data_IF_569382989676
#
_entry.id   IF_569382989676
#
_cell.length_a   1.000
_cell.length_b   1.000
_cell.length_c   1.000
_cell.angle_alpha   90.00
_cell.angle_beta   90.00
_cell.angle_gamma   90.00
#
_symmetry.space_group_name_H-M   'P 1'
#
loop_
_entity.id
_entity.type
_entity.pdbx_description
1 polymer ?
#
# COMPACT_ATOMS: atom_id res chain seq x y z
N UNK A 1 -7.85 40.02 -64.56
CA UNK A 1 -7.42 40.47 -64.02
C UNK A 1 -8.00 41.01 -62.39
N UNK A 2 -6.63 40.64 -61.59
CA UNK A 2 -6.94 40.78 -60.22
C UNK A 2 -8.23 40.11 -60.05
N UNK A 3 -7.92 38.91 -58.34
CA UNK A 3 -7.18 39.60 -57.64
C UNK A 3 -7.65 37.77 -56.28
N UNK A 4 -6.37 37.13 -55.52
CA UNK A 4 -5.79 37.10 -54.54
C UNK A 4 -5.24 36.16 -54.18
N UNK A 5 -3.73 36.37 -53.82
CA UNK A 5 -3.79 36.78 -51.96
C UNK A 5 -2.97 34.98 -51.40
N UNK A 6 -1.81 34.54 -51.51
CA UNK A 6 -1.08 34.06 -50.51
C UNK A 6 -1.04 34.94 -49.08
N UNK A 7 -1.12 34.19 -48.40
CA UNK A 7 -0.26 34.41 -46.81
C UNK A 7 0.44 32.75 -46.18
N UNK A 8 1.65 33.24 -46.23
CA UNK A 8 2.46 32.34 -44.72
C UNK A 8 1.96 33.00 -43.46
N UNK A 9 2.33 32.08 -42.67
CA UNK A 9 2.24 32.64 -41.54
C UNK A 9 3.02 31.49 -40.54
N UNK A 10 4.21 31.68 -40.09
CA UNK A 10 5.06 31.13 -39.03
C UNK A 10 4.24 30.57 -37.85
N UNK A 11 4.37 28.90 -37.57
CA UNK A 11 4.09 28.82 -36.34
C UNK A 11 5.03 28.89 -35.37
N UNK A 12 4.80 29.60 -34.13
CA UNK A 12 5.91 30.16 -33.19
C UNK A 12 5.67 28.82 -31.96
N UNK A 13 7.02 28.33 -31.68
CA UNK A 13 6.65 27.65 -30.10
C UNK A 13 7.29 28.24 -29.33
N UNK A 14 6.02 28.07 -28.38
CA UNK A 14 5.80 28.83 -26.90
C UNK A 14 6.67 27.82 -25.77
N UNK A 15 7.25 27.80 -25.61
CA UNK A 15 7.64 26.70 -24.34
C UNK A 15 7.15 28.02 -22.92
N UNK A 16 6.49 26.87 -22.32
CA UNK A 16 6.04 27.66 -20.97
C UNK A 16 6.90 26.96 -19.80
N UNK A 17 7.90 27.76 -19.42
CA UNK A 17 8.53 27.78 -18.02
C UNK A 17 7.89 28.31 -16.90
N UNK A 18 7.26 27.59 -15.56
CA UNK A 18 6.95 27.33 -14.70
C UNK A 18 8.15 28.16 -13.71
N UNK A 19 7.85 29.48 -13.67
CA UNK A 19 8.94 30.20 -12.91
C UNK A 19 7.76 30.38 -11.12
N UNK A 20 8.57 29.92 -10.86
CA UNK A 20 7.84 30.17 -8.53
C UNK A 20 8.31 31.33 -8.91
N UNK A 21 7.37 31.36 -7.59
CA UNK A 21 6.60 32.90 -6.66
C UNK A 21 8.17 33.18 -5.77
N UNK A 22 8.68 34.32 -5.54
CA UNK A 22 9.38 35.18 -4.67
C UNK A 22 8.84 35.01 -3.17
N UNK A 23 10.04 34.11 -2.29
CA UNK A 23 9.61 34.63 -1.09
C UNK A 23 10.07 35.60 -0.18
N UNK A 24 9.06 36.36 0.30
CA UNK A 24 9.24 37.68 1.31
C UNK A 24 9.77 37.01 2.98
N UNK A 25 11.16 37.51 3.30
CA UNK A 25 11.89 37.44 4.07
C UNK A 25 10.83 37.44 5.80
N UNK A 26 11.40 36.64 6.41
CA UNK A 26 10.71 36.52 7.99
C UNK A 26 11.45 37.55 8.62
N UNK A 27 10.94 38.73 9.48
CA UNK A 27 11.46 39.61 10.38
C UNK A 27 11.56 38.49 11.68
N UNK A 28 13.10 38.31 11.91
CA UNK A 28 13.39 38.03 13.58
C UNK A 28 12.67 38.73 14.91
N UNK A 29 12.05 37.55 15.50
CA UNK A 29 11.40 38.55 16.88
C UNK A 29 12.82 37.90 17.79
N UNK A 30 13.24 38.91 18.38
CA UNK A 30 13.82 38.59 19.54
C UNK A 30 13.11 38.73 20.63
N UNK A 31 13.59 37.67 21.54
CA UNK A 31 12.39 37.67 23.00
C UNK A 31 13.74 37.86 24.08
N UNK A 32 13.73 38.86 24.36
CA UNK A 32 14.76 39.15 26.02
C UNK A 32 14.13 39.24 27.18
N UNK A 33 14.69 38.52 28.23
CA UNK A 33 14.10 38.31 29.53
C UNK A 33 14.14 39.26 30.36
N UNK A 34 12.54 39.21 30.81
CA UNK A 34 12.73 40.15 32.35
C UNK A 34 12.31 39.08 33.50
N UNK A 35 12.61 39.11 35.04
CA UNK A 35 12.47 39.02 35.84
C UNK A 35 11.59 39.60 37.09
N UNK A 36 11.46 38.78 37.93
CA UNK A 36 9.82 39.25 39.36
C UNK A 36 9.38 38.29 39.49
N UNK A 37 9.11 37.73 40.84
CA UNK A 37 9.82 37.94 42.16
C UNK A 37 8.88 37.97 43.34
N UNK A 38 9.09 36.88 44.12
CA UNK A 38 8.40 36.68 45.51
C UNK A 38 7.02 36.43 45.54
N UNK A 39 5.93 35.89 46.28
CA UNK A 39 6.25 35.04 47.23
C UNK A 39 5.24 34.28 47.89
N UNK A 40 4.76 32.97 48.70
CA UNK A 40 5.76 32.33 49.94
C UNK A 40 5.03 31.46 50.34
N UNK A 41 5.60 30.29 50.83
CA UNK A 41 4.91 29.36 52.12
C UNK A 41 5.06 27.96 51.75
N UNK A 42 6.06 27.69 52.67
CA UNK A 42 6.02 26.19 53.50
C UNK A 42 4.93 25.55 53.64
N UNK A 43 5.01 23.88 53.57
CA UNK A 43 5.93 23.43 54.79
C UNK A 43 6.65 22.17 54.02
N UNK A 44 7.34 21.71 55.06
CA UNK A 44 7.73 19.98 55.27
C UNK A 44 7.13 19.38 55.88
N UNK A 45 7.26 18.08 56.51
CA UNK A 45 8.24 16.90 56.29
C UNK A 45 7.55 15.36 56.42
N UNK A 46 8.42 14.48 55.96
CA UNK A 46 8.83 13.36 56.76
C UNK A 46 7.69 12.06 57.55
N UNK A 47 8.75 11.24 58.02
CA UNK A 47 9.05 10.68 57.66
C UNK A 47 9.07 8.67 58.28
N UNK A 48 9.26 7.93 57.46
CA UNK A 48 9.83 6.45 58.65
C UNK A 48 8.52 5.56 59.89
N UNK A 49 9.22 4.33 59.60
CA UNK A 49 8.61 3.59 60.96
C UNK A 49 7.65 2.76 61.12
N UNK A 50 8.08 1.67 61.16
CA UNK A 50 7.58 0.00 61.33
C UNK A 50 8.52 -0.60 62.41
N UNK A 51 8.23 -1.81 62.71
CA UNK A 51 6.44 -2.36 63.86
C UNK A 51 6.34 -2.59 64.89
N UNK A 52 5.33 -3.49 65.49
CA UNK A 52 5.12 -4.05 66.66
C UNK A 52 3.68 -4.50 66.36
N UNK A 53 2.80 -5.25 67.24
CA UNK A 53 3.70 -7.03 67.79
C UNK A 53 1.93 -7.58 68.00
N UNK A 54 2.51 -9.27 68.46
CA UNK A 54 1.80 -10.32 67.95
C UNK A 54 0.72 -10.24 69.34
N UNK A 55 -0.34 -10.95 69.00
CA UNK A 55 -1.15 -11.78 70.11
C UNK A 55 -1.64 -13.09 69.47
N UNK A 56 -1.83 -14.00 70.29
CA UNK A 56 -2.39 -15.27 69.25
C UNK A 56 -3.92 -16.15 70.09
N UNK A 57 -4.85 -16.03 69.70
CA UNK A 57 -5.66 -17.68 69.82
C UNK A 57 -5.63 -18.81 68.68
N UNK A 58 -5.45 -19.95 69.51
CA UNK A 58 -5.46 -21.32 69.21
C UNK A 58 -7.17 -21.47 69.38
N UNK A 59 -7.52 -22.16 68.56
CA UNK A 59 -7.34 -23.49 67.88
C UNK A 59 -8.20 -23.98 66.49
N UNK A 60 -7.81 -24.91 66.23
CA UNK A 60 -8.25 -25.65 65.02
C UNK A 60 -7.59 -26.74 64.05
N UNK A 61 -7.25 -27.66 64.62
CA UNK A 61 -6.75 -29.04 64.04
C UNK A 61 -7.68 -29.58 62.53
N UNK A 62 -7.69 -29.63 61.63
CA UNK A 62 -7.65 -29.76 60.49
C UNK A 62 -6.57 -30.57 59.45
N UNK A 63 -6.42 -31.69 59.23
CA UNK A 63 -5.56 -32.40 58.55
C UNK A 63 -5.89 -32.45 57.19
N UNK A 64 -4.82 -31.51 56.34
CA UNK A 64 -5.58 -31.30 54.70
C UNK A 64 -3.88 -32.14 54.02
N UNK A 65 -4.43 -32.95 53.33
CA UNK A 65 -2.97 -33.75 52.61
C UNK A 65 -1.82 -32.82 52.09
N UNK A 66 -0.86 -33.46 51.62
CA UNK A 66 0.19 -32.68 50.67
C UNK A 66 -0.16 -32.90 49.52
N UNK A 67 -0.15 -31.69 48.81
CA UNK A 67 -0.28 -31.78 47.31
C UNK A 67 0.70 -32.19 46.50
N UNK A 68 0.77 -33.55 46.07
CA UNK A 68 1.66 -33.84 45.20
C UNK A 68 2.16 -32.72 44.51
N UNK A 69 3.80 -32.70 43.79
CA UNK A 69 4.34 -31.98 42.98
C UNK A 69 3.88 -31.93 41.41
N UNK A 70 3.81 -30.65 40.81
CA UNK A 70 3.01 -31.11 39.46
C UNK A 70 3.96 -32.17 38.50
N UNK A 71 3.47 -32.94 37.66
CA UNK A 71 4.26 -33.90 36.23
C UNK A 71 4.99 -32.73 35.64
N UNK A 72 6.07 -32.64 35.22
CA UNK A 72 6.67 -31.92 34.40
C UNK A 72 5.60 -32.20 32.67
N UNK A 73 5.33 -31.35 32.17
CA UNK A 73 4.95 -31.76 30.80
C UNK A 73 6.48 -31.53 29.80
N UNK A 74 6.61 -32.79 29.83
CA UNK A 74 7.83 -32.77 28.82
C UNK A 74 7.41 -32.49 27.05
N UNK A 75 8.59 -31.18 26.93
CA UNK A 75 7.70 -31.08 25.72
C UNK A 75 7.76 -31.83 24.44
N UNK A 76 6.13 -31.85 23.86
CA UNK A 76 6.07 -32.45 22.67
C UNK A 76 6.90 -31.93 21.46
N UNK A 77 7.58 -32.06 21.04
CA UNK A 77 8.87 -32.14 19.79
C UNK A 77 8.42 -32.81 18.75
N UNK A 78 6.92 -32.42 17.85
CA UNK A 78 6.65 -33.17 16.94
C UNK A 78 8.07 -32.99 16.12
N UNK A 79 8.16 -34.03 15.57
CA UNK A 79 9.32 -33.91 14.87
C UNK A 79 9.22 -33.83 13.33
N UNK A 80 7.84 -33.91 13.13
CA UNK A 80 7.66 -33.78 11.43
C UNK A 80 6.12 -32.97 11.40
N UNK A 81 6.43 -31.78 11.30
CA UNK A 81 5.25 -30.73 11.14
C UNK A 81 5.01 -31.28 9.68
N UNK A 82 3.59 -31.89 9.44
CA UNK A 82 2.90 -31.67 8.12
C UNK A 82 3.15 -30.94 7.43
N UNK A 83 3.60 -31.11 6.51
CA UNK A 83 4.12 -30.46 5.50
C UNK A 83 3.04 -29.58 4.73
N UNK A 84 3.10 -28.12 4.67
CA UNK A 84 2.24 -27.19 4.18
C UNK A 84 0.91 -27.55 3.21
N UNK A 85 0.33 -27.85 3.18
CA UNK A 85 -1.25 -28.51 1.56
C UNK A 85 -0.29 -27.80 0.52
N UNK A 86 0.23 -28.29 -0.03
CA UNK A 86 1.31 -28.11 -1.71
C UNK A 86 -0.14 -26.82 -2.27
N UNK A 87 -0.08 -26.61 -2.31
CA UNK A 87 -0.99 -25.18 -3.31
C UNK A 87 -0.47 -25.62 -4.94
N UNK A 88 -1.87 -25.78 -5.47
CA UNK A 88 -1.79 -26.19 -6.96
C UNK A 88 -1.19 -25.46 -7.74
N UNK A 89 -0.37 -25.66 -8.84
CA UNK A 89 0.73 -25.02 -9.81
C UNK A 89 -0.73 -24.26 -10.89
N UNK A 90 -0.52 -22.96 -10.70
CA UNK A 90 -1.24 -22.46 -11.88
C UNK A 90 -0.83 -22.59 -12.63
N UNK A 91 -2.25 -22.56 -14.00
CA UNK A 91 -2.52 -23.04 -15.35
C UNK A 91 -1.37 -21.82 -16.13
N UNK A 92 -1.79 -20.29 -15.32
CA UNK A 92 -0.64 -19.26 -16.09
C UNK A 92 -0.63 -18.53 -15.24
N UNK A 93 0.72 -17.85 -15.23
CA UNK A 93 1.11 -16.65 -14.56
C UNK A 93 1.11 -15.93 -15.48
N UNK A 94 0.66 -14.41 -15.59
CA UNK A 94 0.57 -13.64 -15.97
C UNK A 94 0.96 -12.09 -15.35
N UNK A 95 2.12 -11.70 -16.01
CA UNK A 95 2.52 -10.41 -15.50
C UNK A 95 1.29 -8.99 -16.85
N UNK A 96 0.86 -8.22 -15.85
CA UNK A 96 0.49 -7.22 -16.46
C UNK A 96 1.53 -5.54 -16.20
N UNK A 97 1.68 -4.88 -17.47
CA UNK A 97 2.53 -3.49 -17.23
C UNK A 97 1.14 -2.70 -17.83
N UNK A 98 1.46 -1.74 -17.12
CA UNK A 98 0.39 -0.06 -17.26
C UNK A 98 1.25 0.84 -16.78
N UNK A 99 0.35 2.50 -17.51
CA UNK A 99 1.18 3.15 -16.89
C UNK A 99 0.80 4.67 -17.87
N UNK A 100 1.75 5.11 -18.45
CA UNK A 100 2.21 6.70 -19.06
C UNK A 100 1.48 6.72 -20.56
N UNK A 101 1.14 5.95 -21.36
CA UNK A 101 0.19 5.12 -22.22
C UNK A 101 -1.19 4.35 -22.18
N UNK A 102 -1.80 4.65 -23.30
CA UNK A 102 -2.83 4.12 -23.29
C UNK A 102 -3.35 2.44 -23.90
N UNK A 103 -2.20 1.92 -23.28
CA UNK A 103 -1.80 0.33 -23.24
C UNK A 103 -1.72 -0.45 -22.00
N UNK A 104 -1.99 -1.27 -22.18
CA UNK A 104 -1.41 -2.23 -20.93
C UNK A 104 -1.12 -3.70 -21.62
N UNK A 105 0.22 -3.81 -21.98
CA UNK A 105 0.83 -5.27 -22.27
C UNK A 105 0.74 -6.26 -21.16
N UNK A 106 0.86 -7.73 -21.59
CA UNK A 106 0.74 -8.52 -20.66
C UNK A 106 1.31 -9.93 -21.54
N UNK A 107 1.94 -10.40 -20.24
CA UNK A 107 3.21 -11.46 -20.70
C UNK A 107 2.94 -12.54 -19.99
N UNK A 108 3.17 -13.49 -20.00
CA UNK A 108 3.01 -14.70 -19.94
C UNK A 108 4.51 -14.86 -18.88
N UNK A 109 4.57 -15.52 -17.45
CA UNK A 109 5.52 -15.46 -16.76
C UNK A 109 5.76 -17.17 -16.31
N UNK A 110 6.91 -17.66 -16.66
CA UNK A 110 7.35 -18.60 -16.58
C UNK A 110 8.37 -18.37 -14.94
N UNK A 111 7.75 -18.76 -13.72
CA UNK A 111 7.88 -18.74 -12.27
C UNK A 111 8.67 -19.42 -11.89
N UNK A 112 9.14 -20.33 -12.35
CA UNK A 112 10.91 -21.32 -12.17
C UNK A 112 12.28 -20.83 -12.37
N UNK A 113 12.12 -19.15 -13.58
CA UNK A 113 12.92 -18.94 -14.03
C UNK A 113 13.03 -17.24 -14.11
N UNK A 114 12.13 -16.61 -13.75
CA UNK A 114 11.46 -15.62 -13.86
C UNK A 114 11.54 -15.09 -15.45
N UNK A 115 11.50 -15.90 -16.75
CA UNK A 115 11.67 -15.52 -17.75
C UNK A 115 10.05 -14.96 -18.97
N UNK A 116 10.27 -13.72 -19.27
CA UNK A 116 8.80 -13.77 -19.91
C UNK A 116 8.49 -13.73 -21.33
N UNK A 117 7.41 -13.61 -22.16
CA UNK A 117 7.04 -13.73 -23.21
C UNK A 117 5.47 -12.90 -23.60
N UNK A 118 6.21 -11.80 -24.33
CA UNK A 118 4.67 -10.97 -24.69
C UNK A 118 3.61 -11.96 -25.62
N UNK A 119 2.29 -11.88 -24.80
CA UNK A 119 1.23 -12.28 -24.84
C UNK A 119 0.64 -11.69 -25.99
N UNK A 120 0.25 -9.91 -25.14
CA UNK A 120 -0.59 -9.20 -26.14
C UNK A 120 -0.53 -7.65 -25.61
N UNK A 121 0.00 -6.47 -26.74
CA UNK A 121 -0.22 -5.65 -26.24
C UNK A 121 -1.40 -4.93 -26.34
N UNK A 122 -2.16 -4.64 -25.28
CA UNK A 122 -4.05 -3.93 -25.42
C UNK A 122 -3.93 -2.45 -25.70
N UNK A 123 -4.94 -1.91 -26.09
CA UNK A 123 -5.04 -0.63 -25.81
C UNK A 123 -6.29 -0.94 -24.81
N UNK A 124 -6.16 0.75 -23.65
CA UNK A 124 -7.42 0.02 -22.72
C UNK A 124 -8.41 1.35 -22.78
N UNK A 125 -8.49 1.49 -24.11
CA UNK A 125 -10.28 2.12 -24.87
C UNK A 125 -9.87 3.55 -23.53
N UNK A 126 -8.46 4.44 -22.98
CA UNK A 126 -8.83 5.40 -22.14
C UNK A 126 -7.31 6.09 -22.70
N UNK A 127 -7.17 7.45 -21.61
CA UNK A 127 -5.91 8.27 -21.95
C UNK A 127 -5.20 7.66 -21.11
N UNK A 128 -4.54 7.12 -20.08
CA UNK A 128 -3.54 7.17 -19.00
C UNK A 128 -3.96 5.52 -18.31
N UNK A 129 -3.51 4.29 -18.39
CA UNK A 129 -4.29 4.19 -17.11
C UNK A 129 -2.75 3.71 -15.86
N UNK A 130 -2.79 3.97 -15.29
CA UNK A 130 -2.03 4.11 -14.22
C UNK A 130 -1.93 3.31 -13.20
N UNK A 131 -3.03 2.43 -12.62
CA UNK A 131 -3.12 1.12 -11.55
C UNK A 131 -3.98 0.34 -12.56
N UNK A 132 -3.89 -0.89 -11.81
CA UNK A 132 -4.97 -2.14 -12.53
C UNK A 132 -5.14 -2.75 -11.23
N UNK A 133 -6.50 -3.26 -11.11
CA UNK A 133 -6.74 -4.41 -10.44
C UNK A 133 -7.14 -5.42 -10.89
N UNK A 134 -6.51 -6.68 -11.10
CA UNK A 134 -6.86 -8.28 -11.60
C UNK A 134 -7.91 -8.80 -10.87
N UNK A 135 -9.16 -9.89 -10.90
CA UNK A 135 -9.37 -10.90 -10.69
C UNK A 135 -9.59 -12.08 -11.30
N UNK A 136 -8.84 -13.22 -10.74
CA UNK A 136 -8.34 -14.26 -11.49
C UNK A 136 -9.11 -15.46 -11.63
N UNK A 137 -10.31 -15.32 -10.57
CA UNK A 137 -11.71 -16.32 -10.24
C UNK A 137 -12.60 -15.46 -11.61
N UNK A 138 -12.41 -14.47 -11.87
CA UNK A 138 -13.51 -13.88 -12.78
C UNK A 138 -13.20 -13.75 -14.26
N UNK A 139 -11.74 -13.72 -14.21
CA UNK A 139 -10.87 -13.41 -15.57
C UNK A 139 -11.19 -12.24 -15.60
N UNK A 140 -11.16 -10.90 -15.27
CA UNK A 140 -12.16 -9.66 -15.45
C UNK A 140 -10.19 -8.62 -14.88
N UNK A 141 -10.10 -7.89 -15.46
CA UNK A 141 -9.28 -6.67 -15.04
C UNK A 141 -10.23 -5.44 -15.46
N UNK A 142 -9.57 -4.21 -14.17
CA UNK A 142 -9.93 -3.08 -13.64
C UNK A 142 -9.03 -2.00 -14.00
N UNK A 143 -9.22 -0.76 -14.22
CA UNK A 143 -8.19 -0.05 -14.85
C UNK A 143 -8.80 1.31 -13.87
N UNK A 144 -7.58 2.16 -13.45
CA UNK A 144 -7.79 3.29 -13.22
C UNK A 144 -6.99 4.55 -14.03
N UNK A 145 -8.15 5.05 -14.73
CA UNK A 145 -7.54 5.70 -16.03
C UNK A 145 -7.35 7.58 -15.48
N UNK A 146 -6.34 7.63 -15.00
CA UNK A 146 -5.92 8.70 -14.12
C UNK A 146 -6.29 10.16 -14.77
N UNK A 147 -6.36 10.03 -16.66
CA UNK A 147 -6.05 11.27 -17.29
C UNK A 147 -7.67 11.18 -17.80
N UNK A 148 -8.74 10.07 -18.57
CA UNK A 148 -9.79 10.17 -18.82
C UNK A 148 -10.66 10.19 -17.67
N UNK A 149 -10.27 10.15 -16.19
CA UNK A 149 -10.93 10.35 -15.46
C UNK A 149 -12.19 9.32 -15.36
N UNK A 150 -11.67 8.07 -15.82
CA UNK A 150 -12.64 6.84 -15.56
C UNK A 150 -12.21 5.35 -14.94
N UNK A 151 -13.11 4.46 -14.26
CA UNK A 151 -12.57 3.51 -14.41
C UNK A 151 -12.96 2.48 -15.23
N UNK A 152 -12.03 1.40 -15.94
CA UNK A 152 -12.39 0.99 -16.60
C UNK A 152 -12.61 -0.80 -16.38
N UNK A 153 -13.93 -1.59 -17.26
CA UNK A 153 -13.24 -3.32 -17.00
C UNK A 153 -13.23 -3.61 -18.48
N UNK A 154 -12.24 -4.81 -18.02
CA UNK A 154 -11.65 -5.28 -19.52
C UNK A 154 -12.25 -6.78 -18.84
N UNK A 155 -12.44 -7.68 -20.09
CA UNK A 155 -12.84 -9.38 -20.19
C UNK A 155 -11.48 -9.99 -20.23
N UNK A 156 -10.61 -10.70 -19.34
CA UNK A 156 -9.45 -11.48 -19.70
C UNK A 156 -9.52 -12.47 -20.50
N UNK A 157 -8.96 -12.77 -21.77
CA UNK A 157 -8.70 -14.27 -22.04
C UNK A 157 -7.24 -14.69 -21.81
N UNK A 158 -7.15 -15.46 -20.13
CA UNK A 158 -5.46 -15.79 -19.89
C UNK A 158 -4.82 -16.81 -20.65
N UNK A 159 -5.39 -17.22 -21.76
CA UNK A 159 -4.46 -17.87 -22.34
C UNK A 159 -3.92 -17.28 -23.37
N UNK A 160 -3.91 -15.83 -24.08
CA UNK A 160 -4.01 -15.18 -25.21
C UNK A 160 -3.04 -13.70 -24.41
N UNK A 161 -3.52 -13.67 -23.72
CA UNK A 161 -3.82 -12.48 -22.92
C UNK A 161 -4.57 -11.09 -22.73
N UNK A 162 -5.54 -11.33 -24.41
CA UNK A 162 -6.10 -10.42 -24.61
C UNK A 162 -7.49 -9.46 -23.67
N UNK A 163 -6.92 -8.48 -24.06
CA UNK A 163 -8.20 -7.68 -22.87
C UNK A 163 -9.34 -6.95 -23.73
N UNK A 164 -10.75 -7.75 -23.84
CA UNK A 164 -11.58 -6.53 -24.38
C UNK A 164 -12.37 -6.06 -23.20
N UNK A 165 -12.28 -4.64 -23.83
CA UNK A 165 -13.31 -3.24 -22.97
C UNK A 165 -14.65 -4.34 -22.98
N UNK A 166 -15.20 -4.07 -21.98
CA UNK A 166 -17.02 -4.48 -21.48
C UNK A 166 -17.66 -3.18 -21.30
N UNK A 167 -17.04 -2.11 -20.43
CA UNK A 167 -17.95 -0.96 -19.74
C UNK A 167 -16.51 -0.22 -19.24
N UNK A 168 -17.22 1.25 -18.78
CA UNK A 168 -16.43 1.99 -18.02
C UNK A 168 -16.87 3.25 -17.58
N UNK A 169 -16.65 3.86 -16.80
CA UNK A 169 -17.25 5.16 -16.00
C UNK A 169 -17.21 6.25 -15.60
N UNK A 170 -17.59 7.10 -16.15
CA UNK A 170 -16.51 8.07 -15.27
C UNK A 170 -16.56 8.36 -13.36
N UNK A 171 -15.24 8.92 -13.26
CA UNK A 171 -15.09 8.97 -11.43
C UNK A 171 -15.01 10.04 -11.57
N UNK A 172 -15.01 10.63 -10.03
CA UNK A 172 -14.92 12.13 -9.56
C UNK A 172 -13.68 13.02 -10.18
N UNK A 173 -12.46 11.94 -10.71
CA UNK A 173 -11.57 12.92 -10.95
C UNK A 173 -10.12 12.36 -10.61
N UNK A 174 -8.96 12.55 -11.84
CA UNK A 174 -8.23 11.83 -10.97
C UNK A 174 -7.62 10.44 -10.49
N UNK A 175 -8.07 9.37 -10.73
CA UNK A 175 -8.22 8.44 -10.37
C UNK A 175 -7.13 7.65 -9.79
N UNK A 176 -6.15 7.62 -9.04
CA UNK A 176 -5.25 7.29 -8.51
C UNK A 176 -4.58 5.88 -8.45
N UNK A 177 -5.77 5.08 -7.90
CA UNK A 177 -5.59 3.50 -7.32
C UNK A 177 -7.39 2.84 -7.22
N UNK A 178 -7.24 1.88 -7.93
CA UNK A 178 -8.88 0.99 -7.68
C UNK A 178 -8.36 -0.73 -7.35
N UNK A 179 -9.13 -0.91 -6.55
CA UNK A 179 -9.06 -2.54 -5.90
C UNK A 179 -10.59 -3.11 -6.20
N UNK A 180 -10.52 -4.29 -6.28
CA UNK A 180 -11.57 -5.45 -6.31
C UNK A 180 -11.43 -6.24 -5.40
N UNK A 181 -12.89 -6.57 -4.76
CA UNK A 181 -13.14 -7.55 -4.13
C UNK A 181 -13.06 -8.91 -3.98
N UNK A 182 -12.61 -10.05 -3.63
CA UNK A 182 -12.40 -11.57 -3.69
C UNK A 182 -13.14 -11.82 -4.79
N UNK A 183 -14.21 -11.35 -4.63
CA UNK A 183 -15.22 -12.33 -5.45
C UNK A 183 -15.72 -11.45 -6.95
N UNK A 184 -15.31 -9.98 -6.97
CA UNK A 184 -15.15 -9.91 -8.53
C UNK A 184 -16.46 -8.86 -8.48
N UNK A 185 -17.13 -8.81 -7.51
CA UNK A 185 -18.42 -8.49 -7.55
C UNK A 185 -18.60 -6.93 -7.38
N UNK A 186 -17.64 -6.29 -6.22
CA UNK A 186 -17.28 -5.12 -6.12
C UNK A 186 -16.03 -4.28 -6.30
N UNK A 187 -16.02 -2.86 -6.75
CA UNK A 187 -14.74 -2.55 -7.31
C UNK A 187 -14.82 -0.77 -6.39
N UNK A 188 -13.89 -0.51 -5.77
CA UNK A 188 -13.37 0.28 -5.33
C UNK A 188 -12.16 1.33 -6.21
N UNK A 189 -12.38 2.59 -6.30
CA UNK A 189 -11.55 3.81 -6.62
C UNK A 189 -11.24 4.70 -5.58
N UNK A 190 -10.00 5.21 -5.40
CA UNK A 190 -9.45 6.66 -5.22
C UNK A 190 -8.75 7.78 -5.65
N UNK A 191 -9.97 8.39 -6.00
CA UNK A 191 -9.79 9.72 -6.97
C UNK A 191 -9.06 10.66 -5.80
N UNK A 192 -7.48 10.99 -6.23
CA UNK A 192 -6.65 11.70 -6.05
C UNK A 192 -7.22 13.25 -6.09
N UNK A 193 -7.38 13.42 -7.28
CA UNK A 193 -7.56 14.74 -7.83
C UNK A 193 -8.97 15.22 -6.97
N UNK A 194 -9.80 14.38 -7.02
CA UNK A 194 -10.94 15.12 -6.31
C UNK A 194 -11.19 14.95 -4.46
N UNK A 195 -9.80 13.76 -4.45
CA UNK A 195 -10.58 13.93 -2.56
C UNK A 195 -11.51 13.30 -2.32
N UNK A 196 -12.14 11.88 -3.28
CA UNK A 196 -13.33 11.08 -3.46
C UNK A 196 -12.91 9.80 -3.35
N UNK A 197 -13.46 8.77 -2.49
CA UNK A 197 -13.51 7.13 -3.14
C UNK A 197 -15.23 6.98 -3.43
N UNK A 198 -14.91 6.04 -4.69
CA UNK A 198 -16.32 5.60 -5.56
C UNK A 198 -16.45 4.03 -4.89
N UNK A 199 -17.24 3.45 -4.81
CA UNK A 199 -18.14 2.00 -5.30
C UNK A 199 -18.75 1.67 -6.19
N UNK A 200 -18.73 0.87 -6.87
CA UNK A 200 -19.08 0.26 -8.51
C UNK A 200 -19.47 -1.16 -8.11
N UNK A 201 -20.90 -1.62 -8.86
CA UNK A 201 -21.01 -2.94 -8.51
C UNK A 201 -20.61 -3.34 -9.50
N UNK A 202 -20.56 -5.08 -10.01
CA UNK A 202 -20.09 -5.34 -11.21
C UNK A 202 -21.40 -6.42 -11.81
N UNK A 203 -22.02 -6.68 -12.61
CA UNK A 203 -22.96 -7.04 -13.03
C UNK A 203 -22.97 -7.56 -14.63
N UNK A 204 -22.44 -9.15 -14.65
CA UNK A 204 -21.88 -9.46 -15.79
C UNK A 204 -20.68 -8.48 -16.44
N UNK A 205 -21.18 -7.87 -17.54
CA UNK A 205 -20.07 -6.90 -18.94
C UNK A 205 -20.17 -5.34 -17.98
N UNK A 206 -20.86 -5.36 -17.00
CA UNK A 206 -21.44 -3.68 -16.57
C UNK A 206 -21.24 -3.43 -15.12
N UNK A 207 -20.50 -2.53 -15.40
CA UNK A 207 -20.16 -1.36 -13.95
C UNK A 207 -21.74 -0.80 -13.60
N UNK A 208 -21.70 -0.76 -12.27
CA UNK A 208 -23.18 0.09 -11.67
C UNK A 208 -22.18 1.36 -10.72
N UNK A 209 -22.49 2.60 -10.73
CA UNK A 209 -21.74 3.46 -9.29
C UNK A 209 -23.20 2.74 -7.90
N UNK A 210 -22.47 2.81 -6.94
CA UNK A 210 -23.06 2.46 -5.74
C UNK A 210 -22.41 3.75 -4.76
N UNK A 211 -21.83 3.84 -4.64
CA UNK A 211 -21.56 4.97 -3.15
C UNK A 211 -20.26 5.83 -3.12
N UNK A 212 -20.31 7.13 -2.83
CA UNK A 212 -19.25 8.14 -3.21
C UNK A 212 -19.39 8.68 -1.89
N UNK A 213 -17.86 8.60 -1.91
CA UNK A 213 -17.74 9.65 -0.16
C UNK A 213 -16.32 10.44 -0.22
N UNK A 214 -16.35 11.30 0.53
CA UNK A 214 -15.40 12.58 0.62
C UNK A 214 -14.14 12.02 1.65
N UNK A 215 -13.39 10.80 1.96
CA UNK A 215 -12.67 10.65 3.16
C UNK A 215 -11.66 11.16 3.23
N UNK A 216 -11.04 12.51 2.63
CA UNK A 216 -10.20 13.83 2.61
C UNK A 216 -9.74 13.76 1.24
N UNK A 217 -8.80 15.35 1.76
CA UNK A 217 -8.06 15.86 0.01
C UNK A 217 -6.88 14.50 0.06
N UNK A 218 -7.03 14.67 -1.00
CA UNK A 218 -5.99 13.65 -1.98
C UNK A 218 -5.69 12.15 -1.67
N UNK A 219 -7.26 11.84 -1.51
CA UNK A 219 -7.78 10.32 -1.56
C UNK A 219 -6.24 9.53 -2.50
N UNK A 220 -5.45 8.92 -2.27
CA UNK A 220 -4.51 8.11 -2.99
C UNK A 220 -5.22 6.94 -3.05
N UNK A 221 -5.16 5.89 -2.32
CA UNK A 221 -5.47 4.57 -2.62
C UNK A 221 -6.55 3.73 -1.81
N UNK A 222 -7.15 2.69 -2.33
CA UNK A 222 -8.47 1.88 -1.95
C UNK A 222 -8.11 0.51 -1.06
N UNK A 223 -7.88 0.19 -0.16
CA UNK A 223 -6.99 -1.09 0.25
C UNK A 223 -8.43 -1.65 1.40
N UNK A 224 -8.78 -2.82 0.47
CA UNK A 224 -9.66 -3.94 1.35
C UNK A 224 -8.86 -4.74 2.33
N UNK A 225 -9.52 -4.74 3.65
CA UNK A 225 -8.72 -5.41 4.60
C UNK A 225 -8.83 -7.12 4.12
N UNK A 226 -8.11 -7.72 4.98
CA UNK A 226 -8.21 -9.57 4.57
C UNK A 226 -9.57 -9.87 4.96
N UNK A 227 -10.57 -9.48 5.72
CA UNK A 227 -11.59 -10.13 6.12
C UNK A 227 -12.78 -9.87 4.56
N UNK A 228 -12.35 -8.55 3.95
CA UNK A 228 -13.27 -8.14 3.01
C UNK A 228 -14.41 -7.14 3.25
N UNK A 229 -14.45 -7.21 4.44
CA UNK A 229 -15.01 -5.95 5.21
C UNK A 229 -14.95 -4.84 5.67
N UNK A 230 -13.90 -4.29 5.52
CA UNK A 230 -13.57 -3.18 5.94
C UNK A 230 -12.64 -2.31 5.25
N UNK A 231 -12.76 -0.97 4.57
CA UNK A 231 -12.17 0.15 2.97
C UNK A 231 -11.36 0.88 3.94
N UNK A 232 -10.28 0.88 3.57
CA UNK A 232 -9.39 1.68 4.18
C UNK A 232 -8.57 2.69 2.99
N UNK A 233 -8.83 4.20 3.21
CA UNK A 233 -8.43 5.24 2.53
C UNK A 233 -7.40 5.94 2.76
N UNK A 234 -6.10 5.53 2.79
CA UNK A 234 -4.75 6.42 2.73
C UNK A 234 -5.39 8.16 2.37
N UNK A 235 -5.03 9.27 3.17
CA UNK A 235 -5.46 11.14 2.53
C UNK A 235 -4.36 11.47 2.80
N UNK A 236 -3.79 11.83 1.51
CA UNK A 236 -2.54 11.76 1.62
C UNK A 236 -2.33 13.52 1.61
N UNK A 237 -3.46 14.73 1.35
CA UNK A 237 -3.42 15.74 1.77
C UNK A 237 -3.46 16.26 3.23
N UNK A 238 -4.02 15.45 4.23
CA UNK A 238 -5.16 15.28 5.28
C UNK A 238 -4.43 14.81 6.25
N UNK A 239 -3.22 13.80 6.38
CA UNK A 239 -2.27 12.82 7.05
C UNK A 239 -3.31 11.91 8.28
N UNK A 240 -4.55 11.82 7.43
CA UNK A 240 -5.42 10.13 7.98
C UNK A 240 -5.17 9.02 6.91
N UNK A 241 -5.77 8.12 7.58
CA UNK A 241 -6.13 6.94 7.13
C UNK A 241 -7.65 7.14 7.18
N UNK A 242 -8.91 7.16 6.50
CA UNK A 242 -10.35 7.40 6.23
C UNK A 242 -10.81 5.49 6.52
N UNK A 243 -11.65 5.49 7.32
CA UNK A 243 -12.16 3.66 7.31
C UNK A 243 -13.94 3.59 6.86
N UNK A 244 -14.29 3.22 6.18
CA UNK A 244 -15.30 2.78 5.95
C UNK A 244 -15.13 0.84 5.95
N UNK A 245 -17.08 0.48 6.73
CA UNK A 245 -17.17 -0.62 6.29
C UNK A 245 -18.46 -1.00 5.53
N UNK A 246 -18.21 -2.21 4.93
CA UNK A 246 -18.77 -2.65 3.85
C UNK A 246 -19.71 -3.50 4.19
N UNK A 247 -21.17 -3.68 3.53
CA UNK A 247 -22.13 -4.94 3.68
C UNK A 247 -21.19 -6.42 3.27
N UNK A 248 -21.39 -7.17 3.79
CA UNK A 248 -20.61 -8.65 3.73
C UNK A 248 -20.89 -8.88 2.61
N UNK A 249 -20.96 -9.61 1.42
CA UNK A 249 -21.55 -9.55 0.18
C UNK A 249 -22.98 -8.85 -0.15
N UNK A 250 -22.52 -7.94 -0.15
CA UNK A 250 -23.79 -6.62 -0.35
C UNK A 250 -23.45 -5.95 -1.24
N UNK A 251 -24.15 -4.63 -1.15
CA UNK A 251 -24.46 -3.95 -1.95
C UNK A 251 -22.96 -3.29 -2.98
N UNK A 252 -21.65 -3.25 -1.88
CA UNK A 252 -20.90 -2.11 -2.16
C UNK A 252 -20.87 -1.09 -1.68
N UNK A 253 -21.88 -0.90 -0.97
CA UNK A 253 -22.27 0.93 -0.30
C UNK A 253 -21.06 0.90 1.19
N UNK A 254 -20.15 2.11 0.86
CA UNK A 254 -19.88 2.29 1.81
C UNK A 254 -20.08 3.04 3.22
N UNK A 255 -20.15 2.80 4.13
CA UNK A 255 -20.47 3.03 5.90
C UNK A 255 -19.38 3.41 6.22
N UNK A 256 -19.32 4.65 6.97
CA UNK A 256 -18.38 5.45 7.53
C UNK A 256 -18.20 4.56 8.60
N UNK A 257 -16.61 4.04 9.27
CA UNK A 257 -17.18 3.19 10.47
C UNK A 257 -17.07 3.81 11.69
N UNK A 258 -17.44 3.74 12.97
CA UNK A 258 -17.92 3.99 13.91
C UNK A 258 -16.52 4.85 14.65
N UNK A 259 -15.40 3.84 14.56
CA UNK A 259 -13.71 4.14 14.86
C UNK A 259 -13.18 4.67 13.52
N UNK A 260 -13.56 6.10 13.62
CA UNK A 260 -13.56 7.30 12.75
C UNK A 260 -12.05 7.34 12.51
N UNK A 261 -12.10 8.16 11.29
CA UNK A 261 -10.41 8.25 10.65
C UNK A 261 -9.50 8.28 11.64
N UNK A 262 -8.22 7.48 11.38
CA UNK A 262 -7.23 7.59 12.25
C UNK A 262 -6.30 8.74 11.41
N UNK A 263 -5.61 9.56 12.58
CA UNK A 263 -4.74 10.31 12.13
C UNK A 263 -3.36 10.20 12.08
N UNK A 264 -2.78 9.72 11.15
CA UNK A 264 -1.26 9.49 11.12
C UNK A 264 0.06 9.79 11.98
N UNK A 265 -0.29 10.96 12.46
CA UNK A 265 0.47 12.13 13.05
C UNK A 265 1.53 12.98 11.96
N UNK A 266 1.25 12.91 10.68
CA UNK A 266 2.38 13.41 9.23
C UNK A 266 1.32 13.21 8.07
N UNK A 267 1.89 14.16 7.01
CA UNK A 267 1.36 13.77 5.97
C UNK A 267 1.91 13.23 5.38
N UNK A 268 1.11 13.44 3.71
CA UNK A 268 1.74 12.00 3.09
C UNK A 268 1.20 10.54 2.64
N UNK A 269 -0.22 9.75 3.27
CA UNK A 269 -0.27 8.70 3.81
C UNK A 269 -0.74 8.38 2.27
N UNK A 270 -0.07 7.54 1.43
CA UNK A 270 0.18 7.10 0.47
C UNK A 270 -0.52 5.57 0.18
N UNK A 271 -0.02 4.55 0.52
CA UNK A 271 -0.31 3.11 0.16
C UNK A 271 -0.35 2.18 1.21
N UNK A 272 -1.11 1.18 0.91
CA UNK A 272 -0.62 0.29 2.94
C UNK A 272 -0.77 -1.05 1.98
N UNK A 273 0.05 -1.60 3.21
CA UNK A 273 0.07 -3.67 3.22
C UNK A 273 -0.13 -3.99 4.13
N UNK A 274 -1.10 -5.40 4.58
CA UNK A 274 -1.58 -6.10 5.33
C UNK A 274 -1.03 -6.72 5.51
N UNK A 275 -0.55 -7.58 6.55
CA UNK A 275 0.05 -8.53 6.95
C UNK A 275 -0.46 -9.82 7.22
N UNK A 276 0.54 -10.82 6.22
CA UNK A 276 -0.71 -12.33 6.02
C UNK A 276 -1.11 -13.26 7.49
N UNK A 277 -0.69 -12.39 8.60
CA UNK A 277 -1.78 -12.83 9.93
C UNK A 277 -2.82 -12.43 10.13
N UNK A 278 -3.67 -11.04 9.25
CA UNK A 278 -4.61 -10.72 9.28
C UNK A 278 -4.81 -9.43 10.40
N UNK A 279 -3.60 -9.65 11.53
CA UNK A 279 -3.19 -8.39 13.07
C UNK A 279 -2.69 -7.11 12.71
N UNK A 280 -1.86 -6.79 11.63
CA UNK A 280 -1.16 -6.05 11.13
C UNK A 280 -1.24 -5.02 9.84
N UNK A 281 -1.77 -3.87 9.23
CA UNK A 281 -1.08 -3.46 8.30
C UNK A 281 0.32 -2.30 8.43
N UNK A 282 0.70 -1.77 7.53
CA UNK A 282 1.90 -0.96 7.30
C UNK A 282 1.23 -0.01 6.37
N UNK A 283 1.81 1.28 6.90
CA UNK A 283 1.38 2.15 6.28
C UNK A 283 2.84 2.91 5.22
N UNK A 284 2.63 3.47 4.04
CA UNK A 284 3.87 4.37 3.00
C UNK A 284 3.42 5.82 3.01
N UNK A 285 4.46 6.89 3.78
CA UNK A 285 3.98 8.04 3.88
C UNK A 285 4.72 8.56 2.87
N UNK A 286 4.42 8.98 1.85
CA UNK A 286 4.90 10.16 0.40
C UNK A 286 6.23 11.21 0.72
N UNK A 287 6.27 12.29 1.27
CA UNK A 287 6.44 12.62 1.70
C UNK A 287 7.98 12.11 2.77
N UNK A 288 9.08 12.89 2.03
CA UNK A 288 10.48 12.62 2.74
C UNK A 288 11.07 10.45 2.94
N UNK A 289 9.40 9.76 2.83
CA UNK A 289 9.63 8.64 2.67
C UNK A 289 9.84 7.88 4.30
N UNK A 290 8.53 7.71 4.78
CA UNK A 290 8.61 6.49 5.73
C UNK A 290 7.61 5.78 6.21
N UNK A 291 7.79 4.76 6.95
CA UNK A 291 6.83 3.42 6.92
C UNK A 291 6.19 3.50 8.10
N UNK A 292 4.93 3.57 8.70
CA UNK A 292 4.58 2.94 10.48
C UNK A 292 3.45 1.96 10.56
N UNK A 293 3.82 1.34 11.75
CA UNK A 293 2.89 -0.26 12.11
C UNK A 293 1.98 0.43 12.61
N UNK A 294 0.48 -0.24 11.71
CA UNK A 294 -0.21 -0.07 12.48
C UNK A 294 -0.93 -2.00 13.39
N UNK A 295 -1.60 -1.71 14.27
CA UNK A 295 -2.53 -3.12 14.46
C UNK A 295 -3.88 -3.34 13.87
N UNK A 296 -4.26 -4.04 13.39
CA UNK A 296 -5.54 -4.59 12.89
C UNK A 296 -6.49 -5.08 13.55
N UNK A 297 -7.65 -4.22 13.97
CA UNK A 297 -8.67 -5.57 14.81
C UNK A 297 -10.04 -4.91 14.05
N UNK A 298 -11.24 -5.55 15.14
CA UNK A 298 -12.27 -5.23 14.59
C UNK A 298 -12.82 -3.59 15.14
N UNK A 299 -11.85 -3.42 15.96
CA UNK A 299 -11.92 -1.40 16.01
C UNK A 299 -11.54 -0.57 14.87
N UNK A 300 -11.08 -1.42 13.84
CA UNK A 300 -9.95 -0.82 12.40
C UNK A 300 -8.61 -0.48 13.04
N UNK A 301 -8.07 0.40 12.75
CA UNK A 301 -6.29 0.87 12.53
C UNK A 301 -5.97 1.60 14.14
N UNK A 302 -4.74 0.82 14.86
CA UNK A 302 -4.12 1.48 15.78
C UNK A 302 -2.79 1.99 15.45
N UNK A 303 -1.84 2.64 15.65
CA UNK A 303 -0.81 3.35 15.33
C UNK A 303 -0.26 2.14 16.50
N UNK A 304 1.25 1.62 16.18
CA UNK A 304 2.10 1.00 17.19
C UNK A 304 3.52 1.62 17.27
N UNK A 305 3.84 2.71 16.83
CA UNK A 305 4.76 3.55 16.93
C UNK A 305 4.91 4.62 15.91
N UNK A 306 6.57 5.10 16.00
CA UNK A 306 6.65 6.31 15.64
C UNK A 306 6.67 6.37 13.50
N UNK A 307 7.56 6.65 12.75
CA UNK A 307 7.80 6.70 11.61
C UNK A 307 9.17 5.76 11.66
N UNK A 308 9.31 4.94 10.81
CA UNK A 308 10.98 4.45 10.12
C UNK A 308 10.89 4.73 9.08
N UNK A 309 12.68 5.34 8.67
CA UNK A 309 12.77 6.04 7.09
C UNK A 309 12.76 4.86 6.09
N UNK A 310 12.53 5.13 5.18
CA UNK A 310 12.57 4.64 3.97
C UNK A 310 13.99 4.69 3.30
N UNK A 311 15.08 5.36 4.10
CA UNK A 311 16.56 5.12 3.58
C UNK A 311 17.51 5.29 4.60
N UNK A 312 18.35 5.01 4.45
CA UNK A 312 19.09 5.57 5.28
C UNK A 312 20.18 6.69 4.93
N UNK A 313 19.94 7.20 4.02
CA UNK A 313 20.60 8.62 3.61
C UNK A 313 19.44 9.17 2.53
N UNK A 314 18.99 9.80 3.30
CA UNK A 314 17.33 10.75 2.68
C UNK A 314 18.27 11.70 1.48
N UNK A 315 18.17 11.65 0.01
CA UNK A 315 18.16 12.40 -1.07
C UNK A 315 17.65 13.40 -0.79
N UNK A 316 17.66 14.43 -1.40
CA UNK A 316 16.64 15.69 -1.86
C UNK A 316 15.58 15.80 -2.67
N UNK A 317 14.10 15.99 -2.15
CA UNK A 317 13.21 15.13 -3.29
C UNK A 317 12.87 13.79 -3.00
N UNK A 318 13.47 13.00 -2.41
CA UNK A 318 13.01 11.50 -2.05
C UNK A 318 11.34 11.63 -1.54
N UNK A 319 10.48 10.48 -2.07
CA UNK A 319 9.34 9.89 -2.28
C UNK A 319 9.09 8.79 -2.05
N UNK A 320 8.41 8.12 -0.87
CA UNK A 320 7.99 7.10 -0.48
C UNK A 320 6.28 6.85 -1.71
N UNK A 321 6.88 5.65 -2.03
CA UNK A 321 6.01 5.60 -3.28
C UNK A 321 4.80 3.96 -2.83
N UNK A 322 5.15 2.76 -3.45
CA UNK A 322 4.43 1.68 -3.31
C UNK A 322 4.81 0.82 -1.89
N UNK A 323 4.13 0.23 -1.48
CA UNK A 323 4.71 -0.83 -0.02
C UNK A 323 4.22 -2.50 -0.36
N UNK A 324 4.56 -3.28 0.16
CA UNK A 324 4.10 -4.41 0.31
C UNK A 324 4.30 -5.65 1.22
N UNK A 325 3.97 -6.37 2.27
CA UNK A 325 4.29 -7.47 3.00
C UNK A 325 4.63 -8.86 1.98
N UNK A 326 6.00 -9.43 2.14
CA UNK A 326 6.54 -10.37 1.26
C UNK A 326 5.24 -11.68 2.19
N UNK A 327 4.59 -12.59 0.95
CA UNK A 327 3.86 -14.00 2.03
C UNK A 327 3.84 -14.33 3.02
N UNK A 328 5.09 -14.94 3.20
CA UNK A 328 6.19 -15.49 4.64
C UNK A 328 5.43 -14.22 6.07
N UNK A 329 5.25 -13.26 5.27
CA UNK A 329 5.39 -12.40 6.60
C UNK A 329 5.99 -11.90 7.21
N UNK A 330 7.61 -12.39 7.05
CA UNK A 330 9.00 -11.67 7.45
C UNK A 330 9.75 -10.89 7.04
N UNK A 331 9.30 -9.80 5.86
CA UNK A 331 9.74 -9.27 5.18
C UNK A 331 8.66 -7.89 4.81
N UNK A 332 9.04 -6.86 4.86
CA UNK A 332 8.25 -5.58 3.91
C UNK A 332 9.00 -5.04 2.90
N UNK A 333 8.65 -4.34 2.37
CA UNK A 333 9.22 -3.65 0.92
C UNK A 333 8.62 -2.37 0.87
N UNK A 334 8.89 -1.07 0.60
CA UNK A 334 8.95 -0.02 0.17
C UNK A 334 9.88 0.91 -0.93
N UNK A 335 8.73 1.46 -1.53
CA UNK A 335 9.90 1.77 -2.73
C UNK A 335 10.02 3.73 -2.55
N UNK A 336 11.04 3.78 -3.10
CA UNK A 336 11.48 5.78 -3.03
C UNK A 336 12.08 6.21 -4.50
N UNK A 337 10.98 6.92 -4.67
CA UNK A 337 11.12 7.77 -6.06
C UNK A 337 12.11 8.82 -5.78
N UNK A 338 13.37 9.17 -6.78
CA UNK A 338 14.56 10.01 -6.22
C UNK A 338 15.88 9.29 -5.80
N UNK A 339 15.56 8.27 -4.71
CA UNK A 339 17.28 7.34 -4.31
C UNK A 339 16.52 5.83 -5.02
N UNK A 340 16.07 6.01 -5.81
CA UNK A 340 15.59 5.22 -7.05
C UNK A 340 15.87 3.55 -6.28
N UNK A 341 15.05 3.55 -5.45
CA UNK A 341 15.59 1.80 -4.79
C UNK A 341 14.45 1.47 -4.30
N UNK A 342 14.28 -0.12 -3.81
CA UNK A 342 13.77 -0.97 -2.61
C UNK A 342 14.30 -0.64 -1.09
N UNK A 343 13.39 -0.60 -0.69
CA UNK A 343 13.92 -0.34 0.62
C UNK A 343 13.77 -2.06 1.14
N UNK A 344 14.11 -2.24 2.24
CA UNK A 344 13.72 -4.03 2.99
C UNK A 344 13.77 -3.43 4.36
N UNK A 345 13.25 -4.14 4.86
CA UNK A 345 12.16 -4.46 5.91
C UNK A 345 12.22 -5.85 6.97
N UNK A 346 12.80 -6.19 8.21
CA UNK A 346 12.27 -7.64 8.59
C UNK A 346 10.96 -6.91 9.36
N UNK A 347 9.97 -7.84 9.59
CA UNK A 347 8.85 -7.94 10.52
C UNK A 347 8.92 -8.65 11.67
N UNK A 348 8.68 -8.13 12.63
CA UNK A 348 8.60 -9.35 13.94
C UNK A 348 7.26 -9.83 14.14
N UNK A 349 6.86 -10.83 14.89
CA UNK A 349 5.76 -11.21 15.12
C UNK A 349 4.19 -10.50 15.87
N UNK A 350 4.78 -9.46 16.82
CA UNK A 350 4.22 -8.60 17.16
C UNK A 350 3.93 -7.25 16.38
N UNK A 351 4.31 -7.30 14.88
CA UNK A 351 4.35 -6.42 13.91
C UNK A 351 5.29 -5.22 14.15
N UNK A 352 5.92 -4.80 14.70
CA UNK A 352 7.59 -4.23 14.84
C UNK A 352 8.14 -4.61 13.48
N UNK A 353 8.62 -3.06 12.79
CA UNK A 353 9.36 -3.20 11.37
C UNK A 353 10.35 -2.62 12.12
N UNK A 354 12.06 -3.05 11.33
CA UNK A 354 13.65 -3.11 11.04
C UNK A 354 13.70 -2.47 9.99
N UNK A 355 14.15 -1.15 9.93
CA UNK A 355 14.74 -1.43 8.35
C UNK A 355 16.00 -1.62 8.24
N UNK A 356 16.21 -2.52 7.25
CA UNK A 356 17.56 -2.83 7.31
C UNK A 356 18.20 -2.17 6.23
N UNK A 357 18.09 -2.13 4.91
CA UNK A 357 18.87 -1.31 3.56
C UNK A 357 17.86 -1.08 2.66
N UNK A 358 18.58 -0.56 1.51
CA UNK A 358 17.83 -0.16 0.15
C UNK A 358 18.48 -0.69 -0.73
N UNK A 359 17.79 -1.40 -2.07
CA UNK A 359 19.04 -2.01 -3.09
C UNK A 359 18.10 -0.54 -4.00
N UNK A 360 18.92 -0.30 -5.14
CA UNK A 360 18.62 0.33 -6.44
C UNK A 360 18.11 -0.62 -7.53
N UNK A 361 17.20 -0.15 -7.58
CA UNK A 361 16.33 -0.57 -8.42
C UNK A 361 16.68 -1.13 -9.72
N UNK A 362 17.76 -0.56 -10.66
CA UNK A 362 18.26 -0.65 -12.13
C UNK A 362 17.96 0.26 -12.87
N UNK A 363 16.66 1.17 -12.34
CA UNK A 363 15.58 1.85 -12.98
C UNK A 363 15.54 3.47 -12.39
N UNK A 364 14.66 4.29 -12.89
CA UNK A 364 14.09 5.45 -12.54
C UNK A 364 13.28 5.65 -11.75
N UNK A 365 12.41 6.36 -10.98
CA UNK A 365 11.28 6.75 -10.25
C UNK A 365 10.52 5.33 -10.15
N UNK A 366 10.63 4.33 -9.19
CA UNK A 366 9.97 3.51 -9.17
C UNK A 366 8.34 3.81 -8.58
N UNK A 367 7.37 3.67 -9.22
CA UNK A 367 6.51 4.15 -8.88
C UNK A 367 5.62 2.77 -8.00
N UNK A 368 5.97 1.94 -8.28
CA UNK A 368 4.68 0.43 -8.24
C UNK A 368 6.18 -0.42 -8.15
N UNK A 369 5.89 -1.63 -7.28
CA UNK A 369 6.28 -2.91 -7.09
C UNK A 369 5.39 -3.76 -6.91
N UNK A 370 5.57 -4.97 -7.19
CA UNK A 370 4.56 -6.25 -6.98
C UNK A 370 5.44 -7.49 -6.47
N UNK A 371 5.52 -8.36 -5.56
CA UNK A 371 5.51 -9.70 -5.41
C UNK A 371 4.68 -10.94 -6.45
N UNK A 372 5.17 -11.80 -7.03
CA UNK A 372 4.53 -12.82 -6.66
C UNK A 372 3.77 -13.23 -6.16
N UNK A 373 2.79 -14.23 -5.88
CA UNK A 373 2.22 -14.84 -5.03
C UNK A 373 2.74 -15.72 -4.29
N UNK A 374 3.96 -16.52 -4.86
CA UNK A 374 5.41 -17.23 -4.20
C UNK A 374 6.27 -16.97 -3.52
N UNK A 375 6.06 -15.22 -3.58
CA UNK A 375 7.75 -14.67 -2.87
C UNK A 375 8.83 -14.39 -3.60
N UNK A 376 8.61 -15.38 -5.09
CA UNK A 376 10.15 -15.56 -5.52
C UNK A 376 10.85 -14.67 -6.16
N UNK A 377 9.94 -13.68 -7.11
CA UNK A 377 10.03 -12.58 -7.96
C UNK A 377 9.45 -11.50 -7.32
N UNK A 378 10.23 -10.17 -7.87
CA UNK A 378 9.77 -8.94 -7.34
C UNK A 378 9.46 -7.48 -8.31
N UNK A 379 8.77 -7.43 -9.07
CA UNK A 379 8.50 -6.49 -10.63
C UNK A 379 8.71 -5.20 -9.95
N UNK A 380 9.05 -4.01 -10.38
CA UNK A 380 9.26 -2.41 -10.60
C UNK A 380 9.18 -1.92 -11.44
N UNK A 381 7.64 -0.98 -11.61
CA UNK A 381 7.82 -0.05 -12.23
C UNK A 381 8.70 0.94 -12.53
N UNK A 382 9.66 1.21 -13.17
CA UNK A 382 10.31 2.39 -12.97
C UNK A 382 9.99 3.21 -14.10
N UNK A 383 8.89 4.77 -13.12
CA UNK A 383 8.46 5.88 -14.22
C UNK A 383 9.29 6.82 -14.82
N UNK A 384 11.07 7.21 -14.55
CA UNK A 384 11.57 7.91 -15.02
C UNK A 384 12.38 7.29 -16.10
N UNK A 385 12.79 5.98 -16.70
CA UNK A 385 13.30 5.28 -17.18
C UNK A 385 12.82 4.13 -18.40
N UNK A 386 11.37 4.45 -18.19
CA UNK A 386 10.57 3.43 -18.79
C UNK A 386 10.72 1.82 -19.54
N UNK A 387 10.54 1.06 -18.13
CA UNK A 387 11.44 0.27 -17.96
C UNK A 387 10.67 -0.41 -16.73
N UNK A 388 10.32 -2.16 -16.52
CA UNK A 388 10.41 -2.64 -15.40
C UNK A 388 11.52 -3.39 -15.64
N UNK A 389 11.65 -3.67 -14.55
CA UNK A 389 13.16 -4.11 -14.06
C UNK A 389 12.40 -5.63 -12.97
N UNK A 390 13.14 -6.94 -12.97
CA UNK A 390 12.55 -7.31 -12.04
C UNK A 390 13.97 -8.17 -11.11
N UNK A 391 13.36 -8.52 -9.61
CA UNK A 391 14.50 -8.91 -8.83
C UNK A 391 13.91 -10.77 -8.29
N UNK A 392 15.07 -11.46 -7.98
CA UNK A 392 14.57 -12.73 -7.74
C UNK A 392 14.85 -12.49 -5.73
N UNK A 393 14.10 -12.98 -4.71
CA UNK A 393 13.59 -12.64 -3.68
C UNK A 393 14.38 -13.77 -3.14
N UNK A 394 15.60 -13.68 -2.07
CA UNK A 394 15.98 -14.76 -1.31
C UNK A 394 15.14 -14.40 0.11
N UNK A 395 13.79 -15.80 0.22
CA UNK A 395 12.84 -15.51 1.01
C UNK A 395 13.20 -15.67 2.25
N UNK A 396 14.74 -16.33 2.96
CA UNK A 396 14.79 -16.67 3.84
C UNK A 396 15.66 -15.26 4.56
N UNK A 397 15.76 -14.26 4.10
CA UNK A 397 16.82 -13.25 4.23
C UNK A 397 16.31 -11.68 4.34
N UNK A 398 15.17 -11.85 2.69
CA UNK A 398 14.19 -10.38 2.35
C UNK A 398 14.82 -9.98 1.34
N UNK A 399 16.59 -10.61 1.09
CA UNK A 399 17.42 -9.76 0.26
C UNK A 399 17.13 -9.90 -1.48
N UNK A 400 17.32 -9.02 -2.08
CA UNK A 400 16.78 -8.71 -3.31
C UNK A 400 17.87 -8.86 -3.99
N UNK A 401 17.59 -9.52 -5.42
CA UNK A 401 19.10 -9.44 -6.37
C UNK A 401 18.51 -9.32 -7.90
N UNK A 402 18.97 -8.29 -8.15
CA UNK A 402 18.88 -7.85 -9.56
C UNK A 402 18.88 -8.96 -10.81
N UNK A 403 17.93 -8.86 -11.63
CA UNK A 403 17.72 -10.05 -12.42
C UNK A 403 18.48 -8.88 -13.74
N UNK A 404 18.75 -9.48 -15.08
CA UNK A 404 19.61 -8.98 -15.96
C UNK A 404 17.59 -8.68 -16.57
N UNK A 405 17.15 -9.40 -17.09
CA UNK A 405 16.19 -9.17 -17.81
C UNK A 405 15.45 -7.73 -17.47
N UNK A 406 15.18 -6.86 -18.25
CA UNK A 406 14.37 -5.74 -18.64
C UNK A 406 13.20 -5.64 -19.45
N UNK A 407 12.14 -5.09 -19.42
CA UNK A 407 11.16 -5.27 -20.04
C UNK A 407 10.38 -3.24 -20.68
N UNK A 408 10.97 -3.03 -21.64
CA UNK A 408 10.61 -1.66 -21.52
C UNK A 408 9.11 -1.14 -21.90
N UNK A 409 8.39 -0.35 -21.21
CA UNK A 409 7.63 0.63 -21.68
C UNK A 409 7.29 1.86 -20.90
N UNK A 410 6.67 2.59 -21.65
CA UNK A 410 6.97 4.07 -22.09
C UNK A 410 5.61 4.65 -20.40
N UNK A 411 6.72 5.21 -19.48
CA UNK A 411 6.16 5.23 -18.43
C UNK A 411 5.91 4.31 -17.42
N UNK A 412 6.39 3.33 -17.06
CA UNK A 412 5.80 1.93 -16.46
C UNK A 412 5.46 2.89 -14.62
N UNK A 413 4.35 2.37 -14.76
CA UNK A 413 3.50 3.15 -13.19
C UNK A 413 2.76 2.13 -12.49
N UNK A 414 2.48 0.73 -13.24
CA UNK A 414 1.82 -0.58 -12.31
C UNK A 414 2.58 -1.78 -13.21
N UNK A 415 3.00 -2.76 -12.61
CA UNK A 415 3.78 -3.88 -13.16
C UNK A 415 3.06 -4.85 -11.68
N UNK A 416 2.28 -5.81 -12.22
CA UNK A 416 2.11 -6.86 -11.47
C UNK A 416 2.11 -8.12 -11.85
N UNK A 417 2.40 -9.62 -11.04
CA UNK A 417 2.21 -11.04 -11.38
C UNK A 417 0.86 -11.45 -10.84
N UNK A 418 0.24 -11.95 -11.52
CA UNK A 418 -1.24 -12.43 -10.97
C UNK A 418 -1.05 -14.34 -11.59
N UNK A 419 -1.62 -14.86 -11.16
CA UNK A 419 -1.73 -16.14 -10.88
C UNK A 419 -3.20 -16.74 -11.45
N UNK A 420 -3.50 -17.70 -12.12
CA UNK A 420 -4.46 -18.01 -12.78
C UNK A 420 -4.83 -19.58 -12.32
N UNK A 421 -5.58 -19.97 -11.83
CA UNK A 421 -5.94 -21.69 -11.57
C UNK A 421 -6.82 -22.22 -12.29
N UNK A 422 -7.01 -23.97 -12.36
CA UNK A 422 -8.14 -23.78 -13.09
C UNK A 422 -9.24 -24.36 -11.90
#
# INVERSE_FOLDING_TARGET
MRLQLVSLSLGMLLGLSCSSPPVSPVKKVSLDAAAGDETSGDDASGSQGKPTDESEMDSGIGKVPDPSPPERDDPITDPNPSPDPVKPEPKYSLLFISGGSDKIDVYKVNKSTGATALLKSNSTGGAITTFLAVNPKTNKVFGADERGNQAIMFALDPASGVLSEQDKLPTAGGPAHISVDAAGAQVFVANYGAGVAESYSVTGSKLKAVSKKSPGNKAHAVHLDPSGKNLFVPCLGDGLIAHFTLDVGGSGVMTEAKTKSLSVGTKGPRHMAFHPSGKFAYLMNEYEGSVQALSLSASGLILLGGQIPSTASPVAGNTGAEISVHPNGKFLYSSNRGDDSIAIYSLAENGTITFKKTVKTGGKTPRHFSLDESGSWLTVANQGSDEVTFFEVNKSSGDLMLSTQRLPFKSAQFAQIVDFYE
#
